data_IF_486920375393
#
_entry.id   IF_486920375393
#
_cell.length_a   1.000
_cell.length_b   1.000
_cell.length_c   1.000
_cell.angle_alpha   90.00
_cell.angle_beta   90.00
_cell.angle_gamma   90.00
#
_symmetry.space_group_name_H-M   'P 1'
#
loop_
_entity.id
_entity.type
_entity.pdbx_description
1 polymer ?
#
# COMPACT_ATOMS: atom_id res chain seq x y z
N UNK A 1 7.03 -35.52 -2.78
CA UNK A 1 7.22 -34.74 -1.34
C UNK A 1 6.22 -33.41 -2.00
N UNK A 2 4.75 -33.65 -1.30
CA UNK A 2 3.90 -32.54 -1.96
C UNK A 2 4.56 -31.02 -1.43
N UNK A 3 4.43 -29.99 -2.31
CA UNK A 3 4.83 -28.77 -1.41
C UNK A 3 3.79 -28.22 -0.59
N UNK A 4 4.38 -27.48 0.18
CA UNK A 4 3.64 -26.65 1.18
C UNK A 4 2.52 -25.46 0.77
N UNK A 5 1.39 -25.58 0.94
CA UNK A 5 0.69 -24.71 0.49
C UNK A 5 0.49 -23.88 0.91
N UNK A 6 0.66 -22.52 0.13
CA UNK A 6 1.25 -21.33 0.43
C UNK A 6 0.13 -20.38 0.69
N UNK A 7 0.39 -19.60 2.11
CA UNK A 7 -0.75 -19.43 2.87
C UNK A 7 -1.56 -17.95 2.45
N UNK A 8 -2.93 -18.44 2.20
CA UNK A 8 -3.81 -17.24 1.80
C UNK A 8 -3.79 -16.42 2.69
N UNK A 9 -3.40 -14.89 2.46
CA UNK A 9 -4.19 -13.83 3.37
C UNK A 9 -5.32 -13.70 2.93
N UNK A 10 -6.24 -13.57 3.81
CA UNK A 10 -7.86 -13.32 3.69
C UNK A 10 -7.86 -12.01 3.79
N UNK A 11 -6.92 -11.25 3.85
CA UNK A 11 -7.05 -9.40 3.86
C UNK A 11 -6.62 -8.97 2.52
N UNK A 12 -7.20 -9.24 1.81
CA UNK A 12 -6.88 -8.02 0.25
C UNK A 12 -6.14 -6.90 0.49
N UNK A 13 -5.59 -6.42 0.12
CA UNK A 13 -4.63 -5.17 -0.37
C UNK A 13 -5.89 -3.74 -0.59
N UNK A 14 -5.90 -2.92 0.01
CA UNK A 14 -6.93 -1.92 -0.34
C UNK A 14 -7.10 -1.02 -1.70
N UNK A 15 -5.82 -1.65 -2.76
CA UNK A 15 -5.76 -1.19 -3.84
C UNK A 15 -6.40 -2.27 -4.49
N UNK A 16 -7.09 -2.39 -4.35
CA UNK A 16 -8.37 -3.73 -5.48
C UNK A 16 -9.97 -2.99 -4.76
N UNK A 17 -9.78 -1.72 -4.27
CA UNK A 17 -11.18 -1.48 -3.17
C UNK A 17 -11.24 0.40 -4.25
N UNK A 18 -12.18 0.10 -5.29
CA UNK A 18 -13.11 1.04 -5.99
C UNK A 18 -12.59 2.57 -6.10
N UNK A 19 -11.37 3.04 -5.99
CA UNK A 19 -10.92 4.07 -7.04
C UNK A 19 -9.49 4.09 -7.30
N UNK A 20 -8.56 3.19 -6.82
CA UNK A 20 -6.73 3.30 -6.93
C UNK A 20 -6.32 2.79 -8.07
N UNK A 21 -5.43 2.94 -8.71
CA UNK A 21 -4.11 1.77 -9.40
C UNK A 21 -3.76 0.61 -8.85
N UNK A 22 -4.15 -0.39 -9.40
CA UNK A 22 -3.43 -1.66 -9.51
C UNK A 22 -1.98 -1.48 -9.33
N UNK A 23 -1.45 -2.32 -8.79
CA UNK A 23 0.37 -2.57 -9.23
C UNK A 23 1.14 -2.28 -10.30
N UNK A 24 0.31 -3.08 -11.56
CA UNK A 24 0.69 -3.11 -12.75
C UNK A 24 0.47 -1.54 -13.48
N UNK A 25 -0.48 -1.12 -12.98
CA UNK A 25 -0.56 0.42 -13.99
C UNK A 25 0.11 0.99 -12.85
N UNK A 26 0.67 1.14 -11.65
CA UNK A 26 1.60 1.99 -11.00
C UNK A 26 3.15 1.57 -11.80
N UNK A 27 3.46 0.62 -11.90
CA UNK A 27 4.52 0.24 -12.40
C UNK A 27 4.54 0.67 -14.05
N UNK A 28 3.57 0.95 -14.95
CA UNK A 28 3.37 1.20 -16.23
C UNK A 28 3.68 3.34 -16.05
N UNK A 29 2.73 3.24 -15.32
CA UNK A 29 2.76 4.63 -15.25
C UNK A 29 4.81 5.43 -14.67
N UNK A 30 4.89 4.73 -13.61
CA UNK A 30 6.25 4.98 -13.46
C UNK A 30 7.64 4.68 -13.98
N UNK A 31 6.88 3.13 -14.90
CA UNK A 31 8.08 3.25 -15.84
C UNK A 31 8.12 4.37 -16.77
N UNK A 32 7.03 5.00 -17.47
CA UNK A 32 6.48 5.70 -18.67
C UNK A 32 7.63 7.15 -18.13
N UNK A 33 7.35 7.48 -16.76
CA UNK A 33 8.53 8.77 -16.27
C UNK A 33 9.26 8.66 -15.82
N UNK A 34 10.07 7.28 -16.34
CA UNK A 34 11.53 7.13 -16.26
C UNK A 34 12.09 6.56 -15.03
N UNK A 35 11.14 6.01 -14.03
CA UNK A 35 11.37 5.13 -13.27
C UNK A 35 11.56 3.70 -12.79
N UNK A 36 11.65 3.17 -14.15
CA UNK A 36 11.72 1.82 -14.72
C UNK A 36 11.65 0.64 -13.10
N UNK A 37 10.44 0.25 -13.31
CA UNK A 37 9.69 -1.23 -12.37
C UNK A 37 9.02 -1.95 -12.77
N UNK A 38 9.05 -2.88 -11.96
CA UNK A 38 7.84 -3.86 -12.30
C UNK A 38 6.54 -3.80 -11.18
N UNK A 39 5.68 -4.49 -11.37
CA UNK A 39 4.59 -4.75 -10.18
C UNK A 39 5.07 -5.36 -9.32
N UNK A 40 5.75 -6.30 -8.73
CA UNK A 40 6.36 -6.50 -7.55
C UNK A 40 6.79 -5.48 -6.79
N UNK A 41 8.25 -4.69 -7.76
CA UNK A 41 9.05 -3.22 -7.25
C UNK A 41 7.73 -2.47 -6.88
N UNK A 42 6.98 -1.97 -7.80
CA UNK A 42 5.38 -1.31 -7.22
C UNK A 42 5.17 -1.82 -5.85
N UNK A 43 4.53 -2.65 -5.48
CA UNK A 43 4.31 -3.18 -4.14
C UNK A 43 5.24 -3.00 -2.94
N UNK A 44 6.23 -3.13 -3.30
CA UNK A 44 7.34 -3.23 -2.81
C UNK A 44 7.59 -1.79 -1.93
N UNK A 45 7.91 -0.88 -3.18
CA UNK A 45 7.50 0.19 -2.81
C UNK A 45 6.39 1.04 -1.50
N UNK A 46 5.43 0.64 -2.44
CA UNK A 46 4.13 0.38 -2.16
C UNK A 46 4.31 0.13 0.03
N UNK A 47 4.48 -1.01 -0.06
CA UNK A 47 4.47 -1.31 1.40
C UNK A 47 5.27 -0.90 2.17
N UNK A 48 7.00 -0.58 1.60
CA UNK A 48 7.64 0.49 2.58
C UNK A 48 7.21 1.92 3.05
N UNK A 49 6.21 2.35 1.92
CA UNK A 49 6.00 3.72 2.23
C UNK A 49 4.67 3.40 3.04
N UNK A 50 3.80 2.59 3.42
CA UNK A 50 3.21 2.14 4.13
C UNK A 50 3.56 2.37 5.61
N UNK A 51 4.85 1.43 5.89
CA UNK A 51 5.20 0.72 7.11
C UNK A 51 5.55 2.21 7.27
N UNK A 52 6.48 3.24 6.69
CA UNK A 52 6.87 4.53 7.38
C UNK A 52 5.76 5.17 7.43
N UNK A 53 4.84 5.09 7.02
CA UNK A 53 3.44 5.67 7.89
C UNK A 53 2.99 5.07 8.99
N UNK A 54 3.12 3.91 9.57
CA UNK A 54 2.25 3.62 10.42
C UNK A 54 3.14 3.02 11.51
N UNK A 55 4.60 3.50 11.21
CA UNK A 55 5.09 3.47 12.28
C UNK A 55 5.11 4.34 13.18
N UNK A 56 4.73 4.90 13.73
CA UNK A 56 4.08 6.14 14.88
C UNK A 56 3.07 5.15 15.65
N UNK A 57 1.92 4.54 14.98
CA UNK A 57 1.34 3.44 15.58
C UNK A 57 1.51 2.64 16.47
N UNK A 58 2.44 1.74 16.01
CA UNK A 58 3.48 0.56 17.32
C UNK A 58 3.28 1.24 18.98
N UNK A 59 3.75 2.62 19.58
CA UNK A 59 3.71 2.90 20.11
C UNK A 59 2.83 3.01 20.85
N UNK A 60 1.63 3.25 19.76
CA UNK A 60 -0.07 3.47 20.30
C UNK A 60 -0.70 2.09 20.63
N UNK A 61 -0.50 1.36 19.78
CA UNK A 61 -1.45 0.03 19.51
C UNK A 61 -0.92 -1.57 19.75
N UNK A 62 0.60 -0.86 19.99
CA UNK A 62 1.74 -2.38 20.30
C UNK A 62 1.29 -3.55 19.18
N UNK A 63 0.92 -3.12 17.98
CA UNK A 63 0.93 -3.69 17.06
C UNK A 63 2.26 -3.20 16.18
N UNK A 64 3.03 -4.67 15.36
CA UNK A 64 4.20 -4.01 14.42
C UNK A 64 3.82 -3.13 13.05
N UNK A 65 4.06 -2.52 12.67
CA UNK A 65 3.64 -1.31 11.58
C UNK A 65 4.09 -2.35 10.79
N UNK A 66 4.05 -3.37 10.35
CA UNK A 66 3.96 -4.17 9.17
C UNK A 66 2.62 -4.80 8.79
N UNK A 67 2.35 -5.20 10.24
CA UNK A 67 1.06 -6.01 10.03
C UNK A 67 -0.45 -4.71 9.68
N UNK A 68 0.09 -2.84 10.53
CA UNK A 68 -0.77 -1.89 10.42
C UNK A 68 -0.66 -1.93 8.97
N UNK A 69 0.28 -1.56 8.41
CA UNK A 69 0.61 -1.04 6.98
C UNK A 69 -0.06 -2.08 5.85
N UNK A 70 -0.25 -3.38 6.16
CA UNK A 70 -0.54 -4.24 5.33
C UNK A 70 -2.29 -4.36 5.62
N UNK A 71 -2.92 -3.47 6.24
CA UNK A 71 -4.38 -3.70 6.86
C UNK A 71 -4.90 -2.70 6.00
N UNK A 72 -5.94 -3.82 5.14
CA UNK A 72 -7.08 -2.70 4.58
C UNK A 72 -7.59 -1.75 4.91
N UNK A 73 -7.81 -1.46 6.38
CA UNK A 73 -8.45 0.00 6.47
C UNK A 73 -7.69 0.73 6.87
N UNK A 74 -6.11 0.54 7.13
CA UNK A 74 -5.05 1.63 7.34
C UNK A 74 -5.08 2.30 6.21
N UNK A 75 -5.09 0.91 4.74
CA UNK A 75 -4.65 1.64 3.56
C UNK A 75 -5.83 2.50 3.12
N UNK A 76 -6.58 2.27 3.34
CA UNK A 76 -7.89 3.23 3.00
C UNK A 76 -7.76 4.66 4.08
N UNK A 77 -7.97 4.63 4.84
CA UNK A 77 -7.69 5.65 5.85
C UNK A 77 -6.40 6.85 5.33
N UNK A 78 -5.40 5.86 5.28
CA UNK A 78 -4.56 6.70 4.51
C UNK A 78 -5.09 7.67 2.80
N UNK A 79 -5.50 6.98 2.54
CA UNK A 79 -6.08 7.16 0.98
C UNK A 79 -6.43 8.43 0.97
N UNK A 80 -7.76 7.93 2.38
CA UNK A 80 -8.74 9.40 2.27
C UNK A 80 -8.07 10.93 2.73
N UNK A 81 -7.47 10.62 3.43
CA UNK A 81 -6.34 11.26 4.08
C UNK A 81 -5.87 12.20 3.08
N UNK A 82 -5.31 11.38 2.42
CA UNK A 82 -4.39 12.13 1.16
C UNK A 82 -5.37 12.85 -0.01
N UNK A 83 -6.76 12.38 -0.45
CA UNK A 83 -7.59 13.30 -1.10
C UNK A 83 -7.60 14.26 -0.57
N UNK A 84 -8.54 14.46 1.19
CA UNK A 84 -8.59 15.86 1.40
C UNK A 84 -7.55 16.36 1.84
N UNK A 85 -6.35 15.94 1.94
CA UNK A 85 -5.40 16.82 1.72
C UNK A 85 -4.93 17.42 0.51
N UNK A 86 -5.65 17.01 -0.67
CA UNK A 86 -5.55 17.23 -2.12
C UNK A 86 -6.63 18.36 -2.51
N UNK A 87 -7.73 18.45 -1.76
CA UNK A 87 -8.68 19.22 -1.98
C UNK A 87 -8.53 20.90 -1.38
N UNK A 88 -7.32 20.35 0.07
CA UNK A 88 -7.23 21.70 0.61
C UNK A 88 -6.27 22.73 0.03
N UNK A 89 -5.93 21.95 -0.77
CA UNK A 89 -4.18 22.67 -1.54
C UNK A 89 -4.93 22.73 -3.46
N UNK A 90 -5.40 23.61 -3.43
CA UNK A 90 -5.63 24.46 -4.92
C UNK A 90 -4.43 25.11 -4.50
N UNK A 91 -3.60 24.88 -5.49
CA UNK A 91 -2.46 25.55 -6.57
C UNK A 91 -3.03 25.59 -7.83
#
# INVERSE_FOLDING_TARGET
>A
MSMPKGMKHENGYATVGLNGKGYREISEIMTAQGHKMNHASARNYFMRAMVKLAKPMEAITGRPAEEIAANARFQTAIADLMQDAKSNVDI
#
